data_IF_430934189915
#
_entry.id   IF_430934189915
#
_cell.length_a   1.000
_cell.length_b   1.000
_cell.length_c   1.000
_cell.angle_alpha   90.00
_cell.angle_beta   90.00
_cell.angle_gamma   90.00
#
_symmetry.space_group_name_H-M   'P 1'
#
loop_
_entity.id
_entity.type
_entity.pdbx_description
1 polymer ?
#
# COMPACT_ATOMS: atom_id res chain seq x y z
N UNK A 1 21.90 -4.57 14.76
CA UNK A 1 22.30 -4.44 13.47
C UNK A 1 23.38 -3.90 13.03
N UNK A 2 23.88 -2.89 14.05
CA UNK A 2 25.23 -1.72 13.66
C UNK A 2 26.26 -3.11 14.32
N UNK A 3 26.37 -3.62 15.28
CA UNK A 3 27.53 -4.54 15.78
C UNK A 3 27.49 -5.46 14.71
N UNK A 4 26.59 -6.17 14.33
CA UNK A 4 26.73 -7.10 13.41
C UNK A 4 26.70 -6.89 11.76
N UNK A 5 26.95 -5.77 11.73
CA UNK A 5 27.67 -5.45 10.16
C UNK A 5 29.27 -5.01 10.70
N UNK A 6 29.77 -4.24 11.93
CA UNK A 6 30.46 -3.83 12.12
C UNK A 6 31.51 -5.56 12.08
N UNK A 7 31.07 -6.33 12.70
CA UNK A 7 31.68 -7.46 12.86
C UNK A 7 32.20 -8.42 12.04
N UNK A 8 30.85 -8.26 10.85
CA UNK A 8 31.33 -8.96 9.71
C UNK A 8 31.90 -8.55 8.93
N UNK A 9 32.12 -6.97 8.67
CA UNK A 9 33.24 -6.58 7.73
C UNK A 9 34.40 -6.04 8.18
N UNK A 10 34.43 -6.47 9.91
CA UNK A 10 36.01 -6.54 10.60
C UNK A 10 36.54 -5.07 10.56
N UNK A 11 35.03 -3.50 10.66
CA UNK A 11 35.62 -2.18 11.13
C UNK A 11 34.99 -2.31 12.73
N UNK A 12 35.80 -0.94 12.94
CA UNK A 12 35.49 -0.30 14.22
C UNK A 12 34.75 1.25 13.84
N UNK A 13 34.02 1.75 15.10
CA UNK A 13 33.30 2.97 14.80
C UNK A 13 34.25 4.39 14.40
N UNK A 14 35.55 4.17 14.68
CA UNK A 14 36.44 5.11 13.78
C UNK A 14 36.24 4.80 12.27
N UNK A 15 36.35 3.98 11.86
CA UNK A 15 36.26 3.74 10.26
C UNK A 15 34.98 3.91 9.87
N UNK A 16 33.69 3.41 10.44
CA UNK A 16 32.49 3.84 9.87
C UNK A 16 31.53 4.27 10.63
N UNK A 17 31.22 5.43 10.91
CA UNK A 17 30.16 5.93 11.87
C UNK A 17 28.87 5.45 11.86
N UNK A 18 28.56 5.75 13.19
CA UNK A 18 27.03 5.14 13.34
C UNK A 18 25.94 5.56 12.64
N UNK A 19 26.52 6.82 12.11
CA UNK A 19 25.01 7.82 11.63
C UNK A 19 25.50 7.46 9.92
N UNK A 20 26.61 6.73 9.26
CA UNK A 20 26.26 6.04 8.32
C UNK A 20 26.01 4.59 8.16
N UNK A 21 26.27 3.97 9.27
CA UNK A 21 25.75 2.45 9.12
C UNK A 21 23.82 3.12 9.71
N UNK A 22 23.48 3.68 9.94
CA UNK A 22 22.15 3.98 9.90
C UNK A 22 21.35 4.37 8.47
N UNK A 23 22.18 5.52 7.93
CA UNK A 23 21.95 5.49 6.65
C UNK A 23 21.85 4.76 5.93
N UNK A 24 23.03 3.55 5.93
CA UNK A 24 22.91 2.41 5.29
C UNK A 24 21.89 1.51 5.97
N UNK A 25 21.42 1.56 6.76
CA UNK A 25 20.36 0.29 7.45
C UNK A 25 19.09 0.99 6.60
N UNK A 26 18.60 2.22 6.48
CA UNK A 26 17.55 3.15 5.95
C UNK A 26 17.66 2.65 5.12
N UNK A 27 18.82 3.09 4.04
CA UNK A 27 18.40 2.79 2.72
C UNK A 27 18.37 1.07 2.48
N UNK A 28 18.60 0.23 3.03
CA UNK A 28 18.44 -1.06 2.72
C UNK A 28 16.49 -0.99 3.03
N UNK A 29 15.88 -0.48 3.89
CA UNK A 29 14.66 -0.30 4.72
C UNK A 29 13.76 0.41 3.69
N UNK A 30 14.12 1.45 2.89
CA UNK A 30 13.66 1.89 2.12
C UNK A 30 13.25 1.06 0.84
N UNK A 31 14.74 0.27 0.30
CA UNK A 31 14.64 -0.88 -1.16
C UNK A 31 13.65 -1.60 -0.78
N UNK A 32 13.68 -1.96 0.54
CA UNK A 32 12.37 -3.15 0.73
C UNK A 32 11.06 -2.44 0.93
N UNK A 33 10.53 -1.53 1.29
CA UNK A 33 9.40 -0.60 1.56
C UNK A 33 8.84 -0.47 0.33
N UNK A 34 9.75 0.15 -0.57
CA UNK A 34 9.47 0.76 -2.02
C UNK A 34 9.73 -0.25 -2.84
N UNK A 35 10.11 -1.01 -2.62
CA UNK A 35 10.00 -2.37 -4.23
C UNK A 35 8.74 -2.47 -4.50
N UNK A 36 7.80 -2.85 -5.84
CA UNK A 36 6.74 -2.76 -6.21
C UNK A 36 5.58 -3.73 -5.56
N UNK A 37 6.27 -4.28 -4.27
CA UNK A 37 5.32 -5.00 -4.21
C UNK A 37 4.78 -4.74 -3.02
N UNK A 38 3.43 -4.93 -2.80
CA UNK A 38 2.41 -4.55 -1.76
C UNK A 38 2.63 -5.48 -0.82
N UNK A 39 3.12 -4.95 0.34
CA UNK A 39 3.31 -5.70 1.75
C UNK A 39 1.95 -5.66 2.50
N UNK A 40 1.40 -6.74 3.33
CA UNK A 40 0.48 -7.21 3.66
C UNK A 40 0.33 -6.06 5.12
N UNK A 41 1.85 -6.53 5.84
CA UNK A 41 1.77 -5.76 7.15
C UNK A 41 1.90 -4.32 7.00
N UNK A 42 1.86 -3.57 5.59
CA UNK A 42 1.56 -2.53 5.88
C UNK A 42 -0.17 -2.01 5.81
N UNK A 43 -0.56 -3.11 5.58
CA UNK A 43 -2.80 -3.28 5.36
C UNK A 43 -2.78 -2.93 6.56
N UNK A 44 -4.38 -2.06 6.71
CA UNK A 44 -4.87 -1.70 8.09
C UNK A 44 -6.16 -0.77 7.71
N UNK A 45 -7.34 -0.91 8.18
CA UNK A 45 -7.82 -0.19 8.42
C UNK A 45 -8.97 0.89 9.26
N UNK A 46 -8.95 2.01 8.48
CA UNK A 46 -9.34 3.24 9.45
C UNK A 46 -10.89 3.44 8.92
N UNK A 47 -11.84 4.85 9.68
CA UNK A 47 -12.79 5.11 9.74
C UNK A 47 -12.77 6.45 9.06
N UNK A 48 -13.82 7.13 8.91
CA UNK A 48 -13.81 8.71 8.94
C UNK A 48 -15.61 8.65 8.57
N UNK A 49 -16.06 10.00 9.34
CA UNK A 49 -17.18 10.33 8.74
C UNK A 49 -17.46 11.69 8.01
N UNK A 50 -18.63 11.21 7.29
CA UNK A 50 -18.74 11.92 6.46
C UNK A 50 -19.64 13.80 7.00
N UNK A 51 -19.52 14.32 6.24
CA UNK A 51 -20.34 15.73 6.22
C UNK A 51 -21.18 16.65 5.67
N UNK A 52 -22.28 15.94 5.89
CA UNK A 52 -23.63 16.54 4.78
C UNK A 52 -22.75 18.10 3.88
N UNK A 53 -22.81 17.87 2.70
CA UNK A 53 -22.47 18.95 1.83
C UNK A 53 -20.55 18.84 1.15
N UNK A 54 -20.35 18.17 2.23
CA UNK A 54 -19.16 18.02 1.59
C UNK A 54 -18.68 16.39 0.91
N UNK A 55 -18.22 16.96 -0.08
CA UNK A 55 -18.04 15.52 -1.07
C UNK A 55 -16.40 14.78 -0.90
N UNK A 56 -15.14 15.99 -0.71
CA UNK A 56 -14.30 15.62 -0.69
C UNK A 56 -13.35 15.55 0.46
N UNK A 57 -12.30 14.68 0.72
CA UNK A 57 -12.13 14.42 1.94
C UNK A 57 -10.62 14.08 1.57
N UNK A 58 -9.65 15.14 2.33
CA UNK A 58 -8.15 14.31 1.69
C UNK A 58 -7.41 13.53 2.61
N UNK A 59 -6.35 12.94 2.30
CA UNK A 59 -5.91 11.66 3.12
C UNK A 59 -5.82 11.72 4.70
N UNK A 60 -4.87 12.99 4.81
CA UNK A 60 -4.33 13.28 5.93
C UNK A 60 -5.94 13.48 6.89
N UNK A 61 -6.79 13.91 6.32
CA UNK A 61 -8.40 14.30 7.01
C UNK A 61 -8.55 12.38 7.68
N UNK A 62 -8.82 11.34 6.30
CA UNK A 62 -8.84 10.27 6.82
C UNK A 62 -7.87 9.68 7.39
N UNK A 63 -6.30 9.99 7.57
CA UNK A 63 -5.80 9.07 8.57
C UNK A 63 -5.69 9.63 10.39
N UNK A 64 -6.12 11.16 10.28
CA UNK A 64 -6.41 11.17 11.68
C UNK A 64 -7.64 10.92 12.31
N UNK A 65 -9.00 10.80 11.32
CA UNK A 65 -10.18 10.21 12.31
C UNK A 65 -10.60 8.70 12.25
N UNK A 66 -11.65 8.06 13.54
CA UNK A 66 -11.05 8.17 14.77
C UNK A 66 -9.98 7.77 14.93
N UNK A 67 -9.05 6.71 14.53
CA UNK A 67 -8.25 5.73 14.34
C UNK A 67 -6.84 6.27 13.86
N UNK A 68 -6.06 6.96 14.12
CA UNK A 68 -4.79 7.85 13.72
C UNK A 68 -3.72 7.23 12.90
N UNK A 69 -3.52 7.26 12.08
CA UNK A 69 -2.72 6.49 11.24
C UNK A 69 -1.30 7.96 11.61
N UNK A 70 -0.95 7.74 12.14
CA UNK A 70 0.24 8.97 12.21
C UNK A 70 1.22 8.52 11.35
N UNK A 71 1.46 7.66 10.90
CA UNK A 71 2.17 7.74 9.47
C UNK A 71 1.96 8.10 8.08
N UNK A 72 0.52 8.28 7.85
CA UNK A 72 -0.38 8.91 6.58
C UNK A 72 -0.54 7.42 6.04
N UNK A 73 -1.93 7.55 5.21
CA UNK A 73 -2.24 6.73 4.13
C UNK A 73 -1.03 6.58 3.45
N UNK A 74 -0.98 5.70 2.45
CA UNK A 74 0.00 5.36 1.16
C UNK A 74 -1.24 5.61 -0.19
N UNK A 75 -1.96 4.57 0.21
CA UNK A 75 -2.90 3.92 -0.53
C UNK A 75 -4.25 3.95 -0.29
N UNK A 76 -5.89 3.66 -0.52
CA UNK A 76 -6.96 3.43 -0.38
C UNK A 76 -7.06 2.20 -1.16
N UNK A 77 -7.38 1.13 -0.48
CA UNK A 77 -7.90 0.09 -1.33
C UNK A 77 -9.30 -0.32 -1.55
N UNK A 78 -10.01 0.32 -0.58
CA UNK A 78 -11.32 0.09 -0.54
C UNK A 78 -12.24 0.93 0.57
N UNK A 79 -13.28 1.28 0.02
CA UNK A 79 -14.40 2.08 0.99
C UNK A 79 -14.94 1.74 0.98
N UNK A 80 -15.88 1.59 1.81
CA UNK A 80 -17.35 0.95 2.80
C UNK A 80 -17.94 1.87 3.10
N UNK A 81 -19.28 2.17 3.48
CA UNK A 81 -20.25 1.99 4.62
C UNK A 81 -21.07 0.99 4.86
N UNK A 82 -21.56 1.19 5.99
CA UNK A 82 -22.49 0.13 6.80
C UNK A 82 -23.20 -0.73 5.76
N UNK A 83 -23.56 -0.24 4.25
CA UNK A 83 -24.37 -0.95 3.73
C UNK A 83 -23.91 -1.84 2.59
N UNK A 84 -23.10 -1.30 2.19
CA UNK A 84 -22.43 -1.50 0.80
C UNK A 84 -20.92 -0.87 0.84
N UNK A 85 -20.23 -1.75 -0.40
CA UNK A 85 -19.03 -1.31 -0.95
C UNK A 85 -18.88 -0.59 -1.68
N UNK A 86 -18.17 0.64 -1.53
CA UNK A 86 -18.14 1.81 -2.79
C UNK A 86 -17.54 1.67 -4.00
N UNK A 87 -17.80 2.05 -5.03
CA UNK A 87 -17.56 1.30 -6.25
C UNK A 87 -16.32 2.30 -6.52
N UNK A 88 -15.38 2.45 -6.63
CA UNK A 88 -14.16 3.15 -7.27
C UNK A 88 -14.92 3.31 -9.05
N UNK A 89 -14.40 4.75 -9.29
CA UNK A 89 -14.78 5.39 -10.40
C UNK A 89 -13.56 5.82 -10.96
N UNK A 90 -13.08 5.96 -12.38
CA UNK A 90 -11.82 6.47 -12.63
C UNK A 90 -12.32 8.04 -12.80
N UNK A 91 -11.37 9.04 -12.57
CA UNK A 91 -11.65 11.00 -12.58
C UNK A 91 -12.66 10.99 -14.24
N UNK A 92 -11.82 10.51 -14.90
CA UNK A 92 -12.65 10.95 -16.47
C UNK A 92 -14.40 10.29 -16.51
N UNK A 93 -14.01 9.39 -16.00
CA UNK A 93 -16.04 8.34 -15.60
C UNK A 93 -16.55 9.70 -14.68
N UNK A 94 -16.14 9.81 -13.31
CA UNK A 94 -16.79 10.52 -12.74
C UNK A 94 -17.20 11.98 -13.38
N UNK A 95 -16.14 12.30 -13.87
CA UNK A 95 -16.55 14.12 -14.76
C UNK A 95 -17.62 13.73 -15.36
N UNK A 96 -17.70 12.89 -16.26
CA UNK A 96 -18.89 12.36 -17.46
C UNK A 96 -20.05 12.22 -16.64
N UNK A 97 -20.48 11.20 -15.73
CA UNK A 97 -21.27 10.92 -14.61
C UNK A 97 -22.16 12.02 -13.98
N UNK A 98 -20.86 12.65 -13.26
CA UNK A 98 -21.11 13.73 -12.77
C UNK A 98 -20.69 14.84 -12.60
N UNK A 99 -21.18 15.40 -13.74
CA UNK A 99 -20.85 16.82 -14.20
C UNK A 99 -20.97 18.29 -12.95
N UNK A 100 -20.10 19.09 -13.17
CA UNK A 100 -19.67 19.90 -12.11
C UNK A 100 -20.87 21.05 -11.80
N UNK A 101 -21.91 21.19 -12.64
CA UNK A 101 -23.14 21.69 -12.49
C UNK A 101 -24.42 20.78 -11.88
N UNK A 102 -24.27 19.97 -11.51
CA UNK A 102 -25.02 18.89 -11.08
C UNK A 102 -24.79 18.46 -9.48
N UNK A 103 -25.58 18.96 -8.18
CA UNK A 103 -25.30 18.86 -7.11
C UNK A 103 -26.15 17.63 -7.20
N UNK A 104 -25.95 16.77 -7.29
CA UNK A 104 -27.11 15.35 -6.10
C UNK A 104 -26.43 15.10 -4.77
N UNK A 105 -27.15 15.22 -3.87
CA UNK A 105 -26.64 14.71 -2.81
C UNK A 105 -27.92 13.64 -2.24
N UNK A 106 -26.63 12.66 -1.65
CA UNK A 106 -27.40 11.42 -0.98
C UNK A 106 -26.54 10.62 -0.44
N UNK A 107 -26.59 9.36 -0.26
CA UNK A 107 -25.55 8.82 0.68
C UNK A 107 -24.70 8.11 -0.67
N UNK A 108 -23.54 8.25 -0.51
CA UNK A 108 -22.83 7.63 -1.52
C UNK A 108 -22.21 6.06 -1.48
N UNK A 109 -22.34 6.59 -3.10
CA UNK A 109 -22.03 4.83 -3.28
C UNK A 109 -20.96 4.33 -3.95
N UNK A 110 -20.40 5.94 -5.18
CA UNK A 110 -19.17 5.35 -5.76
C UNK A 110 -18.13 6.34 -5.56
N UNK A 111 -16.66 6.41 -5.22
CA UNK A 111 -15.29 7.06 -5.00
C UNK A 111 -14.90 7.10 -5.89
N UNK A 112 -13.94 8.40 -6.31
CA UNK A 112 -12.70 8.51 -7.31
C UNK A 112 -11.22 9.15 -6.23
N UNK A 113 -10.36 8.91 -6.75
CA UNK A 113 -9.05 9.46 -6.36
C UNK A 113 -8.68 10.05 -6.97
N UNK A 114 -8.03 11.48 -6.71
CA UNK A 114 -7.09 12.18 -6.94
C UNK A 114 -6.30 13.23 -6.35
N UNK A 115 -4.80 13.40 -6.51
CA UNK A 115 -4.26 14.33 -5.76
C UNK A 115 -4.25 14.06 -4.41
N UNK A 116 -3.97 13.30 -3.35
CA UNK A 116 -4.48 12.88 -2.49
C UNK A 116 -5.94 12.83 -1.41
N UNK A 117 -6.62 13.42 -2.28
CA UNK A 117 -8.08 13.67 -2.31
C UNK A 117 -8.94 12.59 -2.90
N UNK A 118 -9.67 11.97 -1.93
CA UNK A 118 -10.88 11.19 -2.32
C UNK A 118 -12.44 12.11 -2.31
N UNK A 119 -13.00 11.85 -3.28
CA UNK A 119 -13.96 12.29 -3.92
C UNK A 119 -15.13 11.28 -3.64
N UNK A 120 -16.53 11.53 -2.79
CA UNK A 120 -17.71 10.26 -2.93
C UNK A 120 -18.90 10.92 -3.76
N UNK A 121 -19.44 10.12 -4.40
CA UNK A 121 -20.59 10.72 -5.34
C UNK A 121 -21.72 9.64 -4.83
N UNK A 122 -22.63 10.21 -4.83
CA UNK A 122 -22.87 11.18 -4.45
C UNK A 122 -22.63 11.94 -3.28
N UNK A 123 -22.47 13.53 -3.67
CA UNK A 123 -22.35 14.41 -2.47
C UNK A 123 -23.30 13.63 -1.07
N UNK A 124 -22.93 13.53 -0.39
CA UNK A 124 -22.59 13.16 0.99
C UNK A 124 -24.30 13.86 1.49
N UNK A 125 -25.54 13.68 1.95
CA UNK A 125 -26.52 14.66 2.45
C UNK A 125 -26.57 14.73 4.03
N UNK A 126 -26.04 13.70 4.64
CA UNK A 126 -25.52 13.94 6.43
C UNK A 126 -23.89 13.15 7.09
N UNK A 127 -23.83 13.11 7.80
CA UNK A 127 -23.11 12.19 8.70
C UNK A 127 -23.13 10.66 8.54
N UNK A 128 -22.21 9.97 7.80
CA UNK A 128 -22.00 8.38 8.31
C UNK A 128 -20.83 8.23 7.91
N UNK A 129 -20.62 7.14 8.68
CA UNK A 129 -19.19 6.25 8.97
C UNK A 129 -19.04 5.55 7.81
N UNK A 130 -17.34 5.81 7.49
CA UNK A 130 -17.40 5.10 5.94
C UNK A 130 -15.51 4.38 7.04
N UNK A 131 -15.90 3.32 6.49
CA UNK A 131 -14.93 2.32 6.73
C UNK A 131 -13.62 1.67 5.43
N UNK A 132 -12.47 2.36 5.64
CA UNK A 132 -11.33 2.90 5.00
C UNK A 132 -10.05 1.28 4.80
N UNK A 133 -10.30 0.56 3.95
CA UNK A 133 -8.85 -0.43 4.08
C UNK A 133 -7.78 0.45 3.45
N UNK A 134 -7.05 0.92 3.78
CA UNK A 134 -5.56 1.39 3.20
C UNK A 134 -4.61 0.72 3.82
N UNK A 135 -3.07 1.29 2.71
CA UNK A 135 -2.00 0.55 2.79
C UNK A 135 -1.58 1.92 3.83
N UNK A 136 -1.13 1.72 4.82
CA UNK A 136 -0.15 2.79 5.87
C UNK A 136 1.37 3.19 4.97
N UNK A 137 1.71 4.54 5.30
CA UNK A 137 3.29 4.45 5.07
C UNK A 137 4.33 4.26 6.30
N UNK A 138 5.40 3.27 6.12
CA UNK A 138 5.98 2.77 7.45
C UNK A 138 6.41 4.13 8.04
N UNK A 139 6.38 3.60 9.44
CA UNK A 139 7.71 4.66 10.76
C UNK A 139 9.05 4.95 10.06
N UNK A 140 9.73 5.99 9.55
CA UNK A 140 10.84 6.19 9.10
C UNK A 140 11.91 5.82 10.21
N UNK A 141 12.95 4.71 9.34
CA UNK A 141 14.34 4.25 10.34
C UNK A 141 15.22 4.39 9.49
N UNK A 142 16.50 4.76 10.26
CA UNK A 142 17.83 5.59 9.78
C UNK A 142 17.79 6.23 10.54
N UNK A 143 18.56 7.50 10.09
CA UNK A 143 18.76 8.72 10.20
C UNK A 143 17.84 9.46 10.64
N UNK A 144 17.94 10.50 12.01
CA UNK A 144 16.55 11.06 12.75
C UNK A 144 15.57 9.90 13.54
N UNK A 145 15.95 8.93 13.24
CA UNK A 145 15.58 8.02 13.97
C UNK A 145 15.96 7.72 15.43
N UNK A 146 14.72 7.54 16.26
CA UNK A 146 15.64 7.12 17.82
C UNK A 146 16.55 6.04 17.82
N UNK A 147 17.62 6.09 18.47
CA UNK A 147 18.80 5.01 18.89
C UNK A 147 18.06 4.09 19.33
N UNK A 148 17.89 3.05 18.75
CA UNK A 148 17.07 1.81 19.39
C UNK A 148 16.06 1.86 18.87
N UNK A 149 15.88 2.13 17.87
CA UNK A 149 14.37 2.23 17.05
C UNK A 149 14.34 1.10 16.06
N UNK A 150 13.07 -0.27 16.31
CA UNK A 150 12.82 -1.37 15.33
C UNK A 150 12.47 -0.59 14.43
N UNK A 151 12.97 -1.39 12.90
CA UNK A 151 12.66 -1.16 11.50
C UNK A 151 10.69 -1.58 11.59
N UNK A 152 10.33 -1.42 10.85
CA UNK A 152 9.16 -0.99 10.78
C UNK A 152 9.15 -1.99 9.51
N UNK A 153 9.20 -3.34 9.66
CA UNK A 153 8.91 -4.78 9.03
C UNK A 153 9.05 -5.61 10.07
N UNK A 154 8.73 -6.77 9.46
CA UNK A 154 8.61 -7.98 10.27
C UNK A 154 9.85 -8.63 10.53
N UNK A 155 10.22 -9.30 11.97
CA UNK A 155 11.33 -9.56 12.32
C UNK A 155 12.40 -10.56 11.14
N UNK A 156 11.54 -11.22 10.71
CA UNK A 156 12.41 -11.98 9.38
C UNK A 156 13.35 -11.25 7.68
N UNK A 157 12.91 -10.26 8.56
CA UNK A 157 13.53 -8.66 7.11
C UNK A 157 14.51 -8.52 7.75
N UNK A 158 15.20 -8.30 9.08
CA UNK A 158 15.31 -7.18 9.74
C UNK A 158 17.19 -8.33 9.26
N UNK A 159 17.49 -9.84 9.32
CA UNK A 159 18.82 -9.90 8.67
C UNK A 159 18.99 -9.22 7.49
N UNK A 160 18.02 -9.44 6.46
CA UNK A 160 18.09 -8.77 5.31
C UNK A 160 18.46 -7.28 5.10
N UNK A 161 18.28 -6.31 6.15
CA UNK A 161 18.52 -5.31 6.08
C UNK A 161 20.25 -5.17 6.54
N UNK A 162 20.48 -5.79 7.44
CA UNK A 162 21.96 -5.89 7.35
C UNK A 162 23.01 -6.82 6.37
N UNK A 163 22.16 -7.44 5.67
CA UNK A 163 22.92 -8.13 4.74
C UNK A 163 23.19 -6.54 3.75
N UNK A 164 22.12 -5.86 3.18
CA UNK A 164 22.47 -5.20 2.70
C UNK A 164 23.83 -3.68 3.00
N UNK A 165 23.14 -3.51 4.31
CA UNK A 165 24.36 -2.97 4.87
C UNK A 165 25.36 -3.38 4.77
N UNK A 166 26.07 -4.51 5.16
CA UNK A 166 27.28 -5.09 4.83
C UNK A 166 27.87 -4.90 3.43
N UNK A 167 26.65 -5.05 2.60
CA UNK A 167 27.36 -4.49 0.95
C UNK A 167 27.64 -3.17 0.56
N UNK A 168 26.76 -2.03 1.31
CA UNK A 168 27.33 -0.85 1.35
C UNK A 168 28.82 -0.69 2.26
N UNK A 169 28.69 -1.28 3.30
CA UNK A 169 30.54 -1.13 3.98
C UNK A 169 31.42 -1.63 3.40
N UNK A 170 30.88 -2.73 2.34
CA UNK A 170 32.30 -3.18 1.59
C UNK A 170 32.64 -1.96 0.58
N UNK A 171 31.63 -1.51 -0.16
CA UNK A 171 32.07 -0.48 -1.14
C UNK A 171 32.68 0.84 -0.76
N UNK A 172 32.12 1.02 0.54
CA UNK A 172 32.89 1.83 1.51
C UNK A 172 34.10 1.39 1.21
N UNK A 173 34.67 0.29 1.78
CA UNK A 173 35.88 0.18 1.76
C UNK A 173 36.72 -0.45 0.78
N UNK A 174 36.37 0.20 -0.64
CA UNK A 174 36.82 -0.48 -1.68
C UNK A 174 36.87 -1.59 -2.13
N UNK A 175 35.74 -2.41 -1.55
CA UNK A 175 36.18 -4.35 -2.19
C UNK A 175 34.61 -3.96 -2.85
N UNK A 176 34.51 -4.20 -4.49
CA UNK A 176 33.68 -3.99 -5.19
C UNK A 176 33.35 -5.42 -5.52
N UNK A 177 34.13 -6.56 -5.01
CA UNK A 177 33.83 -8.37 -5.17
C UNK A 177 32.53 -8.44 -4.00
N UNK A 178 33.56 -7.88 -2.78
CA UNK A 178 32.64 -8.45 -1.59
C UNK A 178 31.25 -8.20 -1.72
N UNK A 179 31.07 -6.74 -1.76
CA UNK A 179 29.67 -5.92 -2.14
C UNK A 179 29.11 -6.44 -2.94
N UNK A 180 29.61 -7.00 -3.82
CA UNK A 180 28.62 -7.54 -5.19
C UNK A 180 27.89 -8.66 -4.70
N UNK A 181 28.51 -9.98 -3.94
CA UNK A 181 28.11 -11.20 -3.29
C UNK A 181 27.06 -10.80 -2.32
N UNK A 182 27.18 -9.75 -1.24
CA UNK A 182 26.45 -8.59 -0.46
C UNK A 182 25.00 -8.83 -1.22
N UNK A 183 25.40 -7.97 -2.13
CA UNK A 183 23.84 -7.38 -3.24
C UNK A 183 23.06 -8.86 -3.50
N UNK A 184 23.98 -9.52 -4.13
CA UNK A 184 23.18 -10.66 -4.90
C UNK A 184 22.34 -11.22 -3.71
N UNK A 185 22.96 -12.09 -2.63
CA UNK A 185 22.25 -12.10 -1.24
C UNK A 185 20.87 -11.32 -0.88
N UNK A 186 21.22 -9.84 -0.96
CA UNK A 186 19.88 -9.31 -0.40
C UNK A 186 19.19 -9.80 -1.34
N UNK A 187 19.48 -9.81 -2.63
CA UNK A 187 18.42 -9.92 -3.49
C UNK A 187 17.70 -10.98 -3.46
N UNK A 188 18.37 -12.04 -3.85
CA UNK A 188 17.80 -13.80 -2.97
C UNK A 188 16.98 -13.88 -2.05
N UNK A 189 17.43 -13.20 -0.75
CA UNK A 189 16.77 -13.54 0.41
C UNK A 189 15.51 -12.58 0.28
N UNK A 190 15.62 -11.29 -0.26
CA UNK A 190 14.41 -10.79 -0.64
C UNK A 190 13.18 -11.59 -1.25
N UNK A 191 13.76 -11.72 -2.38
CA UNK A 191 12.58 -12.65 -3.44
C UNK A 191 12.14 -13.75 -2.64
N UNK A 192 13.11 -14.46 -1.44
CA UNK A 192 12.42 -15.84 -1.15
C UNK A 192 11.71 -15.20 0.11
N UNK A 193 11.80 -14.47 0.89
CA UNK A 193 11.04 -13.95 1.84
C UNK A 193 9.44 -13.47 1.01
N UNK A 194 10.09 -12.66 -0.07
CA UNK A 194 8.94 -11.83 -0.89
C UNK A 194 7.87 -12.82 -1.00
N UNK A 195 8.38 -13.77 -1.38
CA UNK A 195 6.95 -14.95 -1.78
C UNK A 195 6.72 -15.50 -0.98
N UNK A 196 6.82 -15.81 0.31
CA UNK A 196 5.78 -15.76 1.79
C UNK A 196 5.12 -14.69 1.97
N UNK A 197 5.20 -13.74 1.24
CA UNK A 197 4.40 -12.92 1.83
C UNK A 197 3.68 -12.07 0.77
N UNK A 198 4.12 -12.11 -0.16
CA UNK A 198 3.15 -12.19 -1.37
C UNK A 198 2.00 -13.20 -2.01
N UNK A 199 2.35 -14.53 -1.53
CA UNK A 199 1.10 -15.72 -1.15
C UNK A 199 0.22 -15.68 -0.80
N UNK A 200 -0.30 -14.76 -0.06
CA UNK A 200 -1.52 -13.77 0.37
C UNK A 200 -2.57 -14.25 -0.59
N UNK A 201 -3.63 -15.40 -0.46
CA UNK A 201 -4.38 -15.78 -1.47
C UNK A 201 -4.82 -14.28 -2.06
N UNK A 202 -4.90 -13.72 -3.39
CA UNK A 202 -5.38 -12.49 -4.00
C UNK A 202 -7.21 -12.86 -3.09
N UNK A 203 -7.61 -11.58 -2.94
CA UNK A 203 -9.01 -11.70 -2.40
C UNK A 203 -9.40 -12.55 -3.36
N UNK A 204 -9.91 -13.62 -2.76
CA UNK A 204 -11.18 -14.31 -4.08
C UNK A 204 -12.26 -13.02 -4.57
N UNK A 205 -12.82 -13.14 -5.43
CA UNK A 205 -13.49 -11.37 -5.61
C UNK A 205 -14.35 -12.11 -5.39
N UNK A 206 -14.77 -11.17 -4.19
CA UNK A 206 -16.20 -11.33 -3.33
C UNK A 206 -17.10 -11.79 -4.59
N UNK A 207 -18.06 -12.90 -4.61
CA UNK A 207 -18.59 -13.29 -5.51
C UNK A 207 -19.74 -11.74 -5.98
N UNK A 208 -19.49 -11.76 -7.41
CA UNK A 208 -19.63 -10.59 -7.88
C UNK A 208 -21.19 -10.24 -7.48
N UNK A 209 -21.48 -8.73 -6.72
CA UNK A 209 -22.88 -8.74 -6.43
C UNK A 209 -23.54 -9.40 -7.80
N UNK A 210 -24.59 -9.76 -7.98
CA UNK A 210 -25.20 -10.27 -9.35
C UNK A 210 -25.43 -9.12 -9.72
N UNK A 211 -25.82 -8.11 -9.93
CA UNK A 211 -25.54 -6.72 -10.27
C UNK A 211 -24.51 -6.42 -10.92
N UNK A 212 -23.23 -6.48 -11.07
CA UNK A 212 -21.70 -6.55 -11.56
C UNK A 212 -21.60 -7.48 -12.34
N UNK A 213 -22.43 -8.56 -12.21
CA UNK A 213 -22.22 -9.72 -13.44
C UNK A 213 -22.82 -9.29 -14.39
N UNK A 214 -24.63 -8.58 -14.13
CA UNK A 214 -25.40 -8.02 -15.24
C UNK A 214 -25.00 -7.22 -15.94
N UNK A 215 -24.18 -6.22 -15.32
CA UNK A 215 -23.81 -4.94 -16.32
C UNK A 215 -22.80 -5.88 -16.96
N UNK A 216 -21.74 -6.45 -16.87
CA UNK A 216 -20.63 -7.36 -17.70
C UNK A 216 -21.41 -8.26 -18.64
N UNK A 217 -22.25 -8.51 -18.55
CA UNK A 217 -23.21 -9.69 -19.25
C UNK A 217 -23.70 -8.36 -20.47
N UNK A 218 -23.95 -7.43 -20.15
CA UNK A 218 -24.72 -6.74 -21.45
C UNK A 218 -23.50 -5.69 -22.24
N UNK A 219 -22.59 -5.51 -21.78
CA UNK A 219 -21.53 -4.50 -22.47
C UNK A 219 -20.50 -5.85 -23.85
N UNK A 220 -21.01 -6.92 -23.66
CA UNK A 220 -20.14 -8.13 -24.80
C UNK A 220 -21.54 -8.55 -25.27
N UNK A 221 -21.28 -8.73 -26.73
CA UNK A 221 -22.70 -9.29 -27.35
C UNK A 221 -22.16 -10.77 -27.71
N UNK A 222 -22.12 -11.09 -26.54
CA UNK A 222 -21.65 -12.55 -26.49
C UNK A 222 -23.13 -13.88 -26.77
N UNK A 223 -22.71 -14.61 -28.06
CA UNK A 223 -23.63 -15.89 -28.20
C UNK A 223 -23.95 -16.44 -26.53
N UNK A 224 -25.53 -16.15 -26.87
CA UNK A 224 -26.03 -16.77 -25.39
C UNK A 224 -25.53 -18.27 -25.61
N UNK A 225 -25.48 -19.43 -25.24
CA UNK A 225 -25.39 -21.01 -25.03
C UNK A 225 -26.66 -20.96 -24.12
N UNK A 226 -27.85 -21.67 -24.87
CA UNK A 226 -28.74 -22.63 -23.94
C UNK A 226 -28.18 -23.87 -23.95
N UNK A 227 -28.73 -24.63 -22.38
CA UNK A 227 -28.25 -25.44 -21.36
C UNK A 227 -29.27 -26.77 -22.09
N UNK A 228 -29.97 -26.58 -23.42
CA UNK A 228 -29.86 -27.84 -24.01
C UNK A 228 -29.42 -27.83 -25.64
N UNK A 229 -28.53 -27.95 -25.54
CA UNK A 229 -27.13 -28.29 -26.52
C UNK A 229 -27.96 -27.78 -28.02
N UNK A 230 -28.63 -26.74 -28.56
CA UNK A 230 -29.03 -26.68 -29.59
C UNK A 230 -28.81 -24.94 -30.38
N UNK A 231 -27.68 -24.86 -30.99
CA UNK A 231 -27.98 -24.09 -32.20
C UNK A 231 -29.19 -23.18 -32.56
N UNK A 232 -29.42 -22.04 -32.28
CA UNK A 232 -30.87 -21.40 -32.99
C UNK A 232 -29.86 -20.41 -33.47
N UNK A 233 -30.54 -20.41 -34.94
CA UNK A 233 -29.79 -19.08 -35.87
C UNK A 233 -30.28 -18.15 -35.78
#
# INVERSE_FOLDING_TARGET
MRDQVRSVVDIDATDISDTVLDNMLGQGFDTIVYSEKRWPFFETSTTFNTVGGTKTYTLASIAGSPDTITQGIREIMSLRNNDHVLEFIGNDNADFIYPLNVTTSGQPWEWSFWNDTVTLYPTPDGAATIYARVMRNPTDFGVGSASGSSPDLPAPFHPILVTYAIAKAYLQQEDPVMAQQYLIQFQTDLDNIGRRYADVPAPQPMVANSRIATRYAIGTGGLRYSSSGGVIW
#
